data_IF_830997576509
#
_entry.id   IF_830997576509
#
_cell.length_a   1.000
_cell.length_b   1.000
_cell.length_c   1.000
_cell.angle_alpha   90.00
_cell.angle_beta   90.00
_cell.angle_gamma   90.00
#
_symmetry.space_group_name_H-M   'P 1'
#
loop_
_entity.id
_entity.type
_entity.pdbx_description
1 polymer ?
#
# COMPACT_ATOMS: atom_id res chain seq x y z
N UNK A 1 -24.73 -46.87 -29.79
CA UNK A 1 -23.62 -46.23 -29.39
C UNK A 1 -23.96 -45.22 -29.05
N UNK A 2 -23.18 -45.29 -27.17
CA UNK A 2 -23.73 -44.20 -26.25
C UNK A 2 -22.21 -44.07 -26.48
N UNK A 3 -22.05 -42.22 -27.31
CA UNK A 3 -20.56 -41.45 -26.99
C UNK A 3 -20.64 -40.77 -25.76
N UNK A 4 -20.04 -41.31 -24.76
CA UNK A 4 -19.81 -40.01 -23.69
C UNK A 4 -19.01 -38.90 -24.30
N UNK A 5 -19.96 -38.14 -24.15
CA UNK A 5 -19.14 -36.77 -24.11
C UNK A 5 -18.93 -36.32 -22.55
N UNK A 6 -17.71 -36.93 -22.43
CA UNK A 6 -17.25 -36.10 -21.26
C UNK A 6 -16.41 -34.99 -21.75
N UNK A 7 -17.18 -33.94 -20.86
CA UNK A 7 -17.68 -32.41 -21.02
C UNK A 7 -16.12 -32.49 -19.49
N UNK A 8 -15.14 -32.11 -19.85
CA UNK A 8 -13.72 -31.53 -18.94
C UNK A 8 -14.77 -30.16 -18.87
N UNK A 9 -15.53 -30.39 -17.53
CA UNK A 9 -15.64 -28.62 -16.76
C UNK A 9 -13.44 -28.65 -16.51
N UNK A 10 -13.25 -28.08 -17.18
CA UNK A 10 -12.29 -27.52 -16.56
C UNK A 10 -12.68 -26.19 -15.94
N UNK A 11 -12.70 -26.52 -14.58
CA UNK A 11 -13.18 -25.66 -13.61
C UNK A 11 -11.31 -24.86 -13.59
N UNK A 12 -11.48 -23.55 -14.40
CA UNK A 12 -10.46 -22.56 -14.14
C UNK A 12 -10.33 -22.14 -12.92
N UNK A 13 -9.57 -22.71 -11.49
CA UNK A 13 -9.93 -22.24 -9.95
C UNK A 13 -9.06 -20.98 -10.36
N UNK A 14 -9.87 -19.49 -10.78
CA UNK A 14 -9.15 -18.99 -10.14
C UNK A 14 -8.96 -18.82 -9.15
N UNK A 15 -7.41 -18.25 -8.99
CA UNK A 15 -6.84 -19.05 -7.49
C UNK A 15 -7.17 -17.13 -7.07
N UNK A 16 -8.23 -17.29 -6.50
CA UNK A 16 -8.99 -15.89 -5.60
C UNK A 16 -7.49 -16.39 -4.22
N UNK A 17 -6.54 -15.40 -4.66
CA UNK A 17 -5.50 -15.17 -3.69
C UNK A 17 -6.37 -14.22 -2.47
N UNK A 18 -7.25 -15.19 -1.57
CA UNK A 18 -7.52 -14.42 -0.28
C UNK A 18 -6.22 -13.42 0.16
N UNK A 19 -6.23 -11.92 0.16
CA UNK A 19 -5.41 -11.06 0.89
C UNK A 19 -4.22 -11.23 -0.85
N UNK A 20 -4.81 -10.39 -1.71
CA UNK A 20 -4.15 -10.04 -2.81
C UNK A 20 -3.29 -8.77 -2.12
N UNK A 21 -1.95 -8.65 -2.42
CA UNK A 21 -1.14 -7.33 -2.21
C UNK A 21 -0.64 -6.95 -3.31
N UNK A 22 -1.23 -5.31 -4.03
CA UNK A 22 -0.43 -5.30 -4.94
C UNK A 22 0.81 -4.88 -4.86
N UNK A 23 1.63 -5.81 -5.79
CA UNK A 23 3.49 -5.20 -6.14
C UNK A 23 3.21 -3.81 -5.97
N UNK A 24 4.68 -3.34 -5.81
CA UNK A 24 5.07 -1.94 -6.28
C UNK A 24 4.28 -1.53 -7.51
N UNK A 25 5.05 -2.36 -9.22
CA UNK A 25 4.67 -1.99 -10.09
C UNK A 25 3.38 -2.29 -10.59
N UNK A 26 2.24 -3.18 -10.00
CA UNK A 26 1.00 -3.03 -10.44
C UNK A 26 0.06 -1.81 -9.92
N UNK A 27 0.73 -1.97 -8.44
CA UNK A 27 -0.03 -0.15 -7.74
C UNK A 27 0.29 1.08 -9.20
N UNK A 28 1.56 1.26 -8.86
CA UNK A 28 1.92 2.36 -10.21
C UNK A 28 1.69 2.03 -11.37
N UNK A 29 1.38 1.77 -12.01
CA UNK A 29 0.10 1.09 -13.09
C UNK A 29 -0.76 1.50 -12.94
N UNK A 30 -1.75 1.99 -11.69
CA UNK A 30 -2.80 1.65 -11.96
C UNK A 30 -3.52 3.55 -12.04
N UNK A 31 -4.46 3.78 -12.34
CA UNK A 31 -5.10 5.25 -12.62
C UNK A 31 -4.99 6.11 -11.23
N UNK A 32 -4.86 6.99 -11.19
CA UNK A 32 -4.90 8.04 -10.38
C UNK A 32 -5.75 7.93 -9.10
N UNK A 33 -6.36 7.76 -9.11
CA UNK A 33 -8.03 7.86 -8.09
C UNK A 33 -7.78 6.40 -7.60
N UNK A 34 -7.51 5.34 -8.06
CA UNK A 34 -7.23 4.32 -7.66
C UNK A 34 -5.92 4.27 -6.59
N UNK A 35 -4.84 4.65 -7.29
CA UNK A 35 -3.47 4.64 -6.25
C UNK A 35 -3.50 5.30 -5.07
N UNK A 36 -4.49 6.46 -5.50
CA UNK A 36 -4.87 7.74 -3.96
C UNK A 36 -5.98 6.69 -2.97
N UNK A 37 -6.66 5.93 -3.72
CA UNK A 37 -7.24 4.81 -2.62
C UNK A 37 -6.46 4.21 -1.57
N UNK A 38 -5.70 3.41 -2.50
CA UNK A 38 -4.85 2.02 -2.19
C UNK A 38 -4.11 2.64 -1.28
N UNK A 39 -3.15 3.52 -1.50
CA UNK A 39 -2.43 4.31 -0.32
C UNK A 39 -2.75 4.80 0.59
N UNK A 40 -4.12 4.84 0.44
CA UNK A 40 -4.86 6.17 2.00
C UNK A 40 -4.95 4.39 2.82
N UNK A 41 -5.93 3.29 2.41
CA UNK A 41 -5.78 2.10 2.86
C UNK A 41 -4.53 1.34 3.67
N UNK A 42 -3.74 1.72 2.29
CA UNK A 42 -1.88 1.31 3.46
C UNK A 42 -1.86 2.30 4.77
N UNK A 43 -1.21 3.44 4.46
CA UNK A 43 -1.65 4.23 5.43
C UNK A 43 -2.16 4.01 6.85
N UNK A 44 -3.79 3.75 6.42
CA UNK A 44 -4.69 3.43 7.73
C UNK A 44 -4.30 2.00 8.13
N UNK A 45 -3.62 1.46 7.26
CA UNK A 45 -3.71 -0.40 7.98
C UNK A 45 -2.37 -0.39 8.69
N UNK A 46 -1.02 0.26 8.34
CA UNK A 46 0.09 0.45 8.89
C UNK A 46 0.18 1.25 10.24
N UNK A 47 -0.62 2.75 10.17
CA UNK A 47 -1.30 3.11 11.40
C UNK A 47 -1.62 2.69 12.54
N UNK A 48 -3.21 2.18 11.66
CA UNK A 48 -3.96 1.26 12.79
C UNK A 48 -3.47 0.08 13.56
N UNK A 49 -2.46 -0.83 12.61
CA UNK A 49 -1.65 -2.27 13.53
C UNK A 49 -0.65 -1.19 14.99
N UNK A 50 0.29 -0.11 14.50
CA UNK A 50 0.77 0.69 15.75
C UNK A 50 -0.80 1.25 16.96
N UNK A 51 -1.69 1.49 16.57
CA UNK A 51 -2.38 2.01 17.49
C UNK A 51 -2.94 1.06 18.53
N UNK A 52 -3.09 0.00 17.71
CA UNK A 52 -3.47 -1.43 18.50
C UNK A 52 -2.44 -2.17 19.70
N UNK A 53 -1.45 -1.60 19.13
CA UNK A 53 -0.54 -2.09 20.00
C UNK A 53 0.44 -0.82 20.87
N UNK A 54 -0.61 0.70 21.14
CA UNK A 54 -0.41 1.53 21.91
C UNK A 54 0.78 2.47 21.64
N UNK A 55 1.24 2.18 20.40
CA UNK A 55 1.91 3.14 19.72
C UNK A 55 1.48 4.55 19.32
N UNK A 56 0.45 5.07 20.05
CA UNK A 56 0.30 6.46 19.66
C UNK A 56 0.68 7.52 19.22
N UNK A 57 2.64 7.78 19.99
CA UNK A 57 3.10 8.69 19.59
C UNK A 57 3.65 8.44 17.73
N UNK A 58 4.14 7.50 17.49
CA UNK A 58 4.23 7.35 16.25
C UNK A 58 3.13 7.82 15.00
N UNK A 59 2.01 7.09 15.28
CA UNK A 59 0.59 7.13 14.60
C UNK A 59 0.13 9.17 14.51
N UNK A 60 0.20 9.52 15.54
CA UNK A 60 0.34 10.84 15.90
C UNK A 60 1.11 11.52 15.08
N UNK A 61 2.82 11.13 15.49
CA UNK A 61 3.67 12.02 14.53
C UNK A 61 2.95 12.03 12.85
N UNK A 62 2.63 10.85 12.66
CA UNK A 62 2.98 10.63 10.82
C UNK A 62 1.34 11.35 10.28
N UNK A 63 0.08 11.09 11.09
CA UNK A 63 -1.21 12.26 11.09
C UNK A 63 -0.71 13.32 11.04
N UNK A 64 0.29 13.81 11.99
CA UNK A 64 0.12 15.04 12.39
C UNK A 64 0.93 16.42 11.06
N UNK A 65 1.99 15.42 10.51
CA UNK A 65 3.00 15.72 9.85
C UNK A 65 1.80 15.70 8.30
N UNK A 66 1.80 14.52 7.49
CA UNK A 66 0.46 15.01 6.90
C UNK A 66 -0.30 15.81 6.75
N UNK A 67 -1.44 16.19 7.96
CA UNK A 67 -2.20 16.92 7.78
C UNK A 67 -1.62 18.63 8.06
N UNK A 68 -0.55 18.98 8.60
CA UNK A 68 -0.02 20.16 8.32
C UNK A 68 0.61 20.40 7.20
N UNK A 69 1.11 19.07 6.34
CA UNK A 69 1.57 19.76 4.97
C UNK A 69 0.33 19.87 3.82
N UNK A 70 -1.12 19.76 4.49
CA UNK A 70 -2.48 19.67 3.61
C UNK A 70 -2.32 18.29 2.48
N UNK A 71 -1.51 17.71 3.15
CA UNK A 71 -1.28 16.32 1.97
C UNK A 71 -2.53 15.36 1.28
N UNK A 72 -2.78 15.79 -0.02
CA UNK A 72 -4.59 14.87 -0.23
C UNK A 72 -3.84 12.85 -0.10
N UNK A 73 -4.83 12.39 -0.65
CA UNK A 73 -4.42 10.67 -0.68
C UNK A 73 -3.96 11.11 -1.95
N UNK A 74 -4.34 11.89 -3.40
CA UNK A 74 -3.58 11.56 -4.77
C UNK A 74 -2.24 12.36 -4.12
N UNK A 75 -1.74 13.29 -3.85
CA UNK A 75 -1.17 13.79 -3.47
C UNK A 75 0.09 13.04 -2.95
N UNK A 76 -0.05 12.66 -1.60
CA UNK A 76 0.71 11.36 -1.32
C UNK A 76 1.38 10.46 -1.95
N UNK A 77 0.00 9.51 -2.49
CA UNK A 77 0.54 8.55 -3.83
C UNK A 77 1.79 9.07 -4.60
N UNK A 78 1.64 10.11 -5.15
CA UNK A 78 2.16 10.99 -6.25
C UNK A 78 4.24 11.05 -5.39
N UNK A 79 3.77 11.59 -4.14
CA UNK A 79 4.80 11.74 -3.91
C UNK A 79 5.64 10.32 -3.34
N UNK A 80 5.16 9.12 -2.61
CA UNK A 80 5.36 8.25 -2.85
C UNK A 80 6.03 7.97 -4.07
N UNK A 81 5.73 7.34 -5.19
CA UNK A 81 5.77 7.17 -6.27
C UNK A 81 7.37 8.12 -6.61
N UNK A 82 7.16 9.10 -6.32
CA UNK A 82 8.56 10.19 -7.03
C UNK A 82 9.79 9.70 -6.00
N UNK A 83 9.38 9.60 -4.51
CA UNK A 83 10.73 8.73 -3.88
C UNK A 83 11.10 7.52 -4.10
N UNK A 84 10.24 6.57 -4.65
CA UNK A 84 10.76 5.58 -5.03
C UNK A 84 10.97 5.40 -6.08
N UNK A 85 11.16 6.08 -6.95
CA UNK A 85 12.23 6.28 -8.10
C UNK A 85 13.88 6.77 -8.32
N UNK A 86 13.77 7.38 -6.33
CA UNK A 86 15.35 7.79 -6.03
C UNK A 86 16.02 6.27 -5.38
N UNK A 87 15.08 5.70 -4.88
CA UNK A 87 15.31 4.64 -4.02
C UNK A 87 14.95 2.65 -4.57
N UNK A 88 15.10 2.28 -6.02
CA UNK A 88 14.81 1.39 -6.18
C UNK A 88 14.20 0.13 -5.73
N UNK A 89 15.22 -0.01 -4.70
CA UNK A 89 15.21 -1.27 -3.68
C UNK A 89 13.99 -1.27 -3.26
N UNK A 90 13.14 -0.14 -2.70
CA UNK A 90 11.90 -0.07 -2.16
C UNK A 90 10.66 -0.57 -2.87
N UNK A 91 10.99 -0.29 -4.02
CA UNK A 91 10.08 -0.99 -5.53
C UNK A 91 9.85 -2.96 -5.32
N UNK A 92 10.68 -3.16 -4.84
CA UNK A 92 10.78 -4.53 -4.69
C UNK A 92 10.22 -5.26 -3.55
N UNK A 93 9.89 -4.07 -2.38
CA UNK A 93 10.07 -4.61 -1.01
C UNK A 93 8.23 -4.37 -1.03
N UNK A 94 7.60 -3.37 -2.08
CA UNK A 94 6.15 -3.47 -2.00
C UNK A 94 5.84 -2.01 -1.40
N UNK A 95 4.61 -1.56 -1.40
CA UNK A 95 4.01 -0.55 -1.26
C UNK A 95 3.92 0.07 0.33
N UNK A 96 3.84 -0.73 1.15
CA UNK A 96 3.78 -0.56 2.56
C UNK A 96 5.39 0.09 3.01
N UNK A 97 6.34 -0.35 2.57
CA UNK A 97 7.61 -0.51 2.66
C UNK A 97 7.85 0.96 1.99
N UNK A 98 7.68 1.51 0.37
CA UNK A 98 7.73 2.56 0.20
C UNK A 98 6.88 3.67 0.77
N UNK A 99 5.79 3.53 1.25
CA UNK A 99 5.30 4.50 2.20
C UNK A 99 6.03 4.74 3.64
N UNK A 100 6.22 4.05 3.94
CA UNK A 100 6.96 3.83 5.26
C UNK A 100 8.41 4.84 5.28
N UNK A 101 8.92 4.17 4.56
CA UNK A 101 10.19 4.79 4.21
C UNK A 101 9.82 6.32 3.59
N UNK A 102 8.78 6.79 2.56
CA UNK A 102 9.04 8.12 2.31
C UNK A 102 8.07 8.87 3.76
N UNK A 103 7.80 8.46 4.91
CA UNK A 103 7.05 8.89 5.84
C UNK A 103 8.37 9.27 6.64
N UNK A 104 9.09 8.69 6.84
CA UNK A 104 10.35 8.78 7.88
C UNK A 104 11.39 9.76 7.06
N UNK A 105 11.50 10.03 5.69
CA UNK A 105 12.24 10.97 5.57
C UNK A 105 11.30 11.94 4.93
N UNK A 106 10.23 12.17 4.79
CA UNK A 106 9.05 13.06 4.94
C UNK A 106 9.23 14.41 6.21
N UNK A 107 8.56 13.27 7.02
CA UNK A 107 8.39 13.62 8.51
C UNK A 107 9.16 13.77 9.54
N UNK A 108 10.69 12.73 8.93
CA UNK A 108 11.62 12.54 10.16
C UNK A 108 10.71 11.24 11.10
N UNK A 109 11.95 10.63 11.71
CA UNK A 109 11.49 9.57 12.79
C UNK A 109 10.58 9.62 14.00
N UNK A 110 9.54 9.15 14.10
CA UNK A 110 8.91 9.16 15.50
C UNK A 110 9.48 9.67 16.28
N UNK A 111 8.77 10.08 17.19
CA UNK A 111 9.49 10.33 18.93
C UNK A 111 9.88 9.42 19.93
N UNK A 112 11.22 9.33 20.48
CA UNK A 112 11.32 8.06 21.19
C UNK A 112 10.17 7.89 22.27
N UNK A 113 9.87 6.51 23.10
CA UNK A 113 9.16 7.00 24.07
C UNK A 113 9.87 7.03 25.53
#
# INVERSE_FOLDING_TARGET
MLRLICAFLIATSAVASAGQFYSYPQWEAMDGAFRAIYIAGVFDSVLGIVKSRNDLPATKHYDDCISRANMTNGKLADNVIAFAKTRPELQERGVPAALINYLVAFCGAPPEH
#
